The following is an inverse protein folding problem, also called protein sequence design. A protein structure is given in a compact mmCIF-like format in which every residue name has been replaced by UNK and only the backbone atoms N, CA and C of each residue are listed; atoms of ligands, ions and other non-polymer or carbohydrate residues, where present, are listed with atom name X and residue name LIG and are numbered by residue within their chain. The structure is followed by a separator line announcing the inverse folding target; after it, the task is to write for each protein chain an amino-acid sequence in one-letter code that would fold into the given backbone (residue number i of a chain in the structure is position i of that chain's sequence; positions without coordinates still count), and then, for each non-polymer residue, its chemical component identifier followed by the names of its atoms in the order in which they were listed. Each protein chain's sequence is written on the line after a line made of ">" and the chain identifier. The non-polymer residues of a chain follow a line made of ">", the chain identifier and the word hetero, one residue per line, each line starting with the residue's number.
data_IF_428887093715
#
_entry.id   IF_428887093715
#
_cell.length_a   1.000
_cell.length_b   1.000
_cell.length_c   1.000
_cell.angle_alpha   90.00
_cell.angle_beta   90.00
_cell.angle_gamma   90.00
#
_symmetry.space_group_name_H-M   'P 1'
#
loop_
_entity.id
_entity.type
_entity.pdbx_description
1 polymer ?
#
# COMPACT_ATOMS: atom_id res chain seq x y z
N UNK A 1 16.19 23.81 3.24
CA UNK A 1 16.82 22.96 1.73
C UNK A 1 16.51 21.68 1.80
N UNK A 2 17.62 21.19 2.42
CA UNK A 2 17.93 19.67 2.35
C UNK A 2 16.41 18.90 3.04
N UNK A 3 16.12 19.29 3.95
CA UNK A 3 14.53 18.57 4.82
C UNK A 3 13.47 18.91 3.35
N UNK A 4 13.56 20.34 3.01
CA UNK A 4 12.58 20.49 1.70
C UNK A 4 12.15 19.53 0.93
N UNK A 5 13.51 19.12 0.18
CA UNK A 5 14.03 18.20 -1.25
C UNK A 5 13.53 16.90 -0.88
N UNK A 6 13.74 16.18 0.43
CA UNK A 6 13.28 15.16 1.03
C UNK A 6 11.80 14.89 1.06
N UNK A 7 11.12 15.92 1.71
CA UNK A 7 9.65 16.01 1.44
C UNK A 7 9.04 16.02 -0.15
N UNK A 8 9.61 16.96 -0.74
CA UNK A 8 9.41 16.61 -1.86
C UNK A 8 9.29 15.45 -3.14
N UNK A 9 10.66 15.12 -2.63
CA UNK A 9 10.69 13.41 -3.34
C UNK A 9 9.54 12.72 -2.91
N UNK A 10 9.39 12.59 -1.40
CA UNK A 10 8.45 11.51 -0.69
C UNK A 10 6.68 11.60 -1.55
N UNK A 11 6.93 13.52 -1.35
CA UNK A 11 5.31 13.73 -2.28
C UNK A 11 5.21 13.48 -3.42
N UNK A 12 6.59 13.34 -4.61
CA UNK A 12 6.56 12.45 -5.81
C UNK A 12 6.31 11.21 -5.60
N UNK A 13 6.91 10.50 -4.71
CA UNK A 13 6.55 9.35 -5.15
C UNK A 13 5.59 8.84 -4.71
N UNK A 14 4.89 8.84 -3.36
CA UNK A 14 3.09 9.31 -3.03
C UNK A 14 2.70 9.09 -4.40
N UNK A 15 2.36 10.26 -5.02
CA UNK A 15 1.97 10.74 -6.33
C UNK A 15 2.00 9.48 -7.16
N UNK A 16 2.82 9.20 -7.47
CA UNK A 16 3.54 8.40 -8.53
C UNK A 16 2.51 6.87 -8.33
N UNK A 17 3.00 6.48 -7.15
CA UNK A 17 1.94 5.06 -6.61
C UNK A 17 0.39 5.41 -6.80
N UNK A 18 -0.19 6.83 -6.34
CA UNK A 18 -1.66 6.98 -6.84
C UNK A 18 -2.17 6.75 -8.06
N UNK A 19 -0.65 7.54 -8.84
CA UNK A 19 -1.64 7.22 -10.39
C UNK A 19 -1.60 5.51 -10.48
N UNK A 20 -0.78 4.93 -10.10
CA UNK A 20 -0.81 3.30 -10.54
C UNK A 20 -1.76 2.45 -9.46
N UNK A 21 -2.26 3.27 -8.22
CA UNK A 21 -3.18 2.38 -7.71
C UNK A 21 -4.33 2.69 -8.54
N UNK A 22 -4.56 4.45 -8.75
CA UNK A 22 -6.06 4.91 -9.73
C UNK A 22 -6.14 3.79 -11.05
N UNK A 23 -5.53 2.82 -11.43
CA UNK A 23 -5.70 2.21 -12.68
C UNK A 23 -5.82 0.90 -12.06
N UNK A 24 -5.36 0.17 -10.96
CA UNK A 24 -5.07 -1.17 -11.32
C UNK A 24 -6.02 -1.45 -9.73
N UNK A 25 -6.23 -0.39 -8.72
CA UNK A 25 -7.26 -0.74 -7.81
C UNK A 25 -7.67 0.50 -7.46
N UNK A 26 -9.13 0.98 -8.42
CA UNK A 26 -9.55 2.23 -7.71
C UNK A 26 -9.73 2.56 -6.75
N UNK A 27 -10.62 1.45 -5.92
CA UNK A 27 -11.26 1.51 -4.43
C UNK A 27 -10.55 1.90 -3.49
N UNK A 28 -9.20 1.95 -3.71
CA UNK A 28 -7.90 1.68 -2.40
C UNK A 28 -8.16 2.70 -1.60
N UNK A 29 -8.52 4.17 -2.00
CA UNK A 29 -8.65 5.00 -0.72
C UNK A 29 -9.81 4.56 0.03
N UNK A 30 -10.85 3.82 -0.35
CA UNK A 30 -11.77 3.80 0.81
C UNK A 30 -10.94 2.00 1.25
N UNK A 31 -10.80 1.22 0.60
CA UNK A 31 -10.40 0.11 1.11
C UNK A 31 -8.98 0.25 2.53
N UNK A 32 -8.41 1.29 2.25
CA UNK A 32 -7.18 1.52 2.78
C UNK A 32 -7.31 2.66 4.11
N UNK A 33 -8.09 3.35 3.48
CA UNK A 33 -8.10 4.59 4.44
C UNK A 33 -7.10 5.60 4.26
N UNK A 34 -6.32 5.44 5.16
CA UNK A 34 -5.50 6.30 5.51
C UNK A 34 -4.03 5.66 4.58
N UNK A 35 -3.67 6.29 3.06
CA UNK A 35 -2.78 5.05 2.78
C UNK A 35 -1.45 5.31 2.67
N UNK A 36 -0.62 6.70 3.46
CA UNK A 36 0.24 6.83 4.09
C UNK A 36 0.39 6.24 5.35
N UNK A 37 -0.07 5.33 5.90
CA UNK A 37 -0.41 5.12 7.40
C UNK A 37 0.18 3.87 7.02
N UNK A 38 1.01 2.98 8.80
CA UNK A 38 1.65 2.11 8.72
C UNK A 38 1.41 0.78 8.18
N UNK A 39 -0.02 0.48 8.60
CA UNK A 39 -0.90 -0.78 7.68
C UNK A 39 -1.38 -1.05 6.18
N UNK A 40 -1.34 0.24 5.94
CA UNK A 40 -2.03 0.51 4.62
C UNK A 40 0.00 0.45 3.51
N UNK A 41 1.10 1.05 4.20
CA UNK A 41 2.56 0.74 3.82
C UNK A 41 2.67 -0.40 3.72
N UNK A 42 2.72 -1.03 4.64
CA UNK A 42 3.14 -2.61 4.92
C UNK A 42 2.25 -3.41 3.97
N UNK A 43 0.93 -3.35 3.89
CA UNK A 43 0.02 -3.74 2.91
C UNK A 43 0.78 -3.76 1.64
N UNK A 44 0.69 -2.93 0.95
CA UNK A 44 1.18 -2.23 -0.37
C UNK A 44 2.05 -2.78 -1.01
N UNK A 45 3.36 -2.72 0.34
CA UNK A 45 4.85 -2.98 -0.04
C UNK A 45 4.85 -4.49 -0.24
N UNK A 46 3.71 -5.35 0.19
CA UNK A 46 3.59 -6.51 0.00
C UNK A 46 2.85 -7.06 -1.43
N UNK A 47 1.47 -6.48 -1.32
CA UNK A 47 -0.11 -7.21 -1.98
C UNK A 47 -0.76 -6.02 -2.30
N UNK A 48 -0.04 -4.82 -3.13
CA UNK A 48 -0.69 -3.73 -3.58
C UNK A 48 -1.90 -3.97 -4.63
N UNK A 49 -1.77 -5.07 -5.16
CA UNK A 49 -2.88 -4.71 -6.13
C UNK A 49 -4.38 -5.98 -5.64
N UNK A 50 -5.33 -5.88 -6.12
CA UNK A 50 -6.71 -6.44 -6.05
C UNK A 50 -6.43 -8.05 -5.83
N UNK A 51 -5.64 -8.89 -7.14
CA UNK A 51 -5.16 -10.11 -7.40
C UNK A 51 -4.09 -10.70 -6.25
N UNK A 52 -3.31 -10.14 -5.96
CA UNK A 52 -2.53 -10.32 -4.82
C UNK A 52 -3.50 -10.08 -3.38
N UNK A 53 -4.07 -9.73 -3.33
CA UNK A 53 -4.60 -9.82 -2.08
C UNK A 53 -5.61 -10.78 -2.17
N UNK A 54 -6.52 -10.98 -3.10
CA UNK A 54 -7.05 -12.27 -3.49
C UNK A 54 -6.31 -13.31 -3.41
N UNK A 55 -5.26 -13.33 -3.01
CA UNK A 55 -4.20 -14.64 -3.59
C UNK A 55 -4.34 -14.76 -2.06
N UNK A 56 -3.56 -13.69 -1.17
CA UNK A 56 -3.50 -13.63 0.40
C UNK A 56 -4.70 -14.47 1.31
N UNK A 57 -5.83 -13.99 0.99
CA UNK A 57 -7.11 -13.98 1.95
C UNK A 57 -7.11 -13.17 2.81
N UNK A 58 -7.83 -13.32 3.97
CA UNK A 58 -8.37 -12.02 5.31
C UNK A 58 -6.82 -12.91 6.29
N UNK A 59 -6.27 -14.11 6.44
CA UNK A 59 -5.44 -14.28 7.29
C UNK A 59 -4.09 -14.44 6.66
N UNK A 60 -3.83 -13.74 5.66
CA UNK A 60 -2.45 -13.39 5.00
C UNK A 60 -2.09 -11.99 5.22
N UNK A 61 -3.68 -11.50 4.92
CA UNK A 61 -3.33 -9.39 5.02
C UNK A 61 -2.55 -9.62 6.78
N UNK A 62 -3.46 -10.29 7.68
CA UNK A 62 -2.98 -10.04 8.85
C UNK A 62 -1.60 -10.31 9.16
N UNK A 63 -1.07 -11.60 8.60
CA UNK A 63 -0.39 -12.26 8.79
C UNK A 63 0.98 -11.39 8.41
N UNK A 64 0.64 -10.45 7.65
CA UNK A 64 1.75 -9.20 6.89
C UNK A 64 1.87 -8.47 7.75
N UNK A 65 0.77 -7.80 9.16
CA UNK A 65 0.84 -6.67 9.61
C UNK A 65 1.69 -7.69 11.32
N UNK A 66 1.33 -8.52 11.41
CA UNK A 66 1.53 -9.45 12.22
C UNK A 66 3.49 -9.62 12.11
N UNK A 67 3.93 -10.02 10.85
CA UNK A 67 5.49 -9.72 11.04
C UNK A 67 6.01 -8.38 10.72
N UNK A 68 5.09 -7.60 10.23
CA UNK A 68 5.67 -6.04 10.50
C UNK A 68 5.24 -5.89 11.99
N UNK A 69 5.38 -6.36 12.92
CA UNK A 69 5.06 -5.74 14.10
C UNK A 69 3.85 -4.84 14.40
N UNK A 70 2.74 -4.95 13.73
CA UNK A 70 1.79 -3.85 13.66
C UNK A 70 0.93 -4.74 14.94
N UNK A 71 0.41 -3.38 15.09
CA UNK A 71 -0.72 -3.41 16.35
C UNK A 71 -2.12 -2.47 16.42
N UNK A 72 -3.40 -2.88 16.64
CA UNK A 72 -3.98 -1.93 16.64
C UNK A 72 -5.36 -2.07 15.81
N UNK A 73 -6.41 -1.43 15.18
CA UNK A 73 -7.81 -1.35 14.76
C UNK A 73 -7.16 -1.68 13.06
N UNK A 74 -5.94 -1.75 12.51
CA UNK A 74 -6.06 -1.82 11.30
C UNK A 74 -6.33 -3.56 11.19
N UNK A 75 -6.06 -4.58 12.27
CA UNK A 75 -6.63 -5.71 11.96
C UNK A 75 -8.45 -6.13 11.64
N UNK A 76 -9.10 -5.55 12.58
CA UNK A 76 -10.28 -5.57 11.98
C UNK A 76 -10.64 -5.50 10.52
N UNK A 77 -10.15 -4.63 10.17
CA UNK A 77 -10.26 -4.11 8.24
C UNK A 77 -10.14 -5.15 7.47
N UNK A 78 -9.18 -5.73 7.53
CA UNK A 78 -8.44 -6.75 6.65
C UNK A 78 -10.19 -7.33 5.75
N UNK A 79 -10.93 -8.08 6.35
CA UNK A 79 -12.24 -8.64 6.07
C UNK A 79 -12.59 -7.36 4.51
N UNK A 80 -12.53 -6.19 5.29
CA UNK A 80 -13.35 -5.29 4.68
C UNK A 80 -12.41 -4.48 3.48
N UNK A 81 -11.18 -4.74 3.34
CA UNK A 81 -10.06 -4.45 2.14
C UNK A 81 -10.20 -5.85 1.29
N UNK A 82 -9.99 -6.75 1.61
CA UNK A 82 -10.56 -8.36 1.02
C UNK A 82 -11.89 -7.89 0.33
N UNK A 83 -12.97 -7.51 0.11
CA UNK A 83 -14.50 -7.31 0.31
C UNK A 83 -14.06 -5.91 -1.13
N UNK A 84 -13.52 -4.98 -1.02
CA UNK A 84 -13.25 -4.15 -2.05
C UNK A 84 -11.96 -4.84 -3.18
N UNK A 85 -10.86 -5.47 -2.76
CA UNK A 85 -10.11 -6.04 -3.51
C UNK A 85 -11.25 -7.24 -4.32
N UNK A 86 -11.95 -8.13 -3.48
CA UNK A 86 -12.78 -8.90 -4.67
C UNK A 86 -13.90 -7.74 -5.65
N UNK A 87 -14.71 -6.38 -5.25
CA UNK A 87 -15.35 -6.15 -6.42
C UNK A 87 -14.71 -5.04 -7.21
N UNK A 88 -13.20 -4.70 -7.26
CA UNK A 88 -12.50 -4.38 -7.95
C UNK A 88 -12.76 -4.02 -8.85
N UNK A 89 -13.00 -3.13 -10.06
CA UNK A 89 -13.16 -2.83 -11.18
C UNK A 89 -11.39 -2.48 -12.18
N UNK A 90 -10.41 -2.58 -11.11
CA UNK A 90 -9.07 -2.02 -11.52
C UNK A 90 -8.87 -2.82 -12.70
N UNK A 91 -7.81 -2.59 -13.90
CA UNK A 91 -7.35 -3.03 -15.31
C UNK A 91 -6.58 -3.94 -14.57
N UNK A 92 -6.32 -5.82 -15.24
CA UNK A 92 -5.38 -6.07 -14.67
C UNK A 92 -4.20 -6.67 -15.79
N UNK A 93 -4.40 -5.88 -17.50
CA UNK A 93 -3.19 -6.15 -17.99
C UNK A 93 -2.05 -5.05 -17.48
N UNK A 94 -1.31 -5.94 -17.65
CA UNK A 94 0.29 -4.93 -17.50
C UNK A 94 0.52 -4.71 -16.00
N UNK A 95 -0.57 -5.10 -14.96
CA UNK A 95 -0.39 -5.26 -13.93
C UNK A 95 1.00 -5.73 -12.59
N UNK A 96 1.87 -6.12 -13.14
CA UNK A 96 2.86 -6.75 -12.78
C UNK A 96 3.99 -6.00 -12.88
N UNK A 97 4.42 -5.02 -13.89
CA UNK A 97 5.08 -4.04 -13.82
C UNK A 97 4.84 -3.00 -13.14
N UNK A 98 3.74 -2.88 -12.39
CA UNK A 98 3.21 -1.76 -12.01
C UNK A 98 2.97 -2.23 -10.64
N UNK A 99 3.59 -3.40 -9.81
CA UNK A 99 2.92 -3.86 -8.29
C UNK A 99 4.00 -3.43 -8.52
N UNK A 100 5.39 -4.02 -9.19
CA UNK A 100 6.74 -3.90 -8.95
C UNK A 100 7.09 -1.99 -8.45
N UNK A 101 6.63 -1.71 -9.39
CA UNK A 101 6.71 -0.18 -9.48
C UNK A 101 6.25 0.32 -7.62
N UNK A 102 4.96 0.18 -7.31
CA UNK A 102 3.96 0.67 -6.35
C UNK A 102 4.85 -0.32 -5.26
N UNK A 103 5.53 -1.53 -5.30
CA UNK A 103 6.61 -1.72 -4.16
C UNK A 103 7.23 -0.97 -3.77
N UNK A 104 8.14 -0.64 -5.08
CA UNK A 104 9.61 0.25 -4.62
C UNK A 104 9.07 2.01 -4.44
N UNK A 105 8.01 2.22 -4.63
CA UNK A 105 7.91 3.87 -4.06
C UNK A 105 7.48 3.52 -2.96
N UNK A 106 6.47 2.46 -1.94
CA UNK A 106 6.38 2.18 -0.76
C UNK A 106 7.26 1.69 -0.02
N UNK A 107 8.59 0.95 -1.01
CA UNK A 107 9.88 0.52 0.17
C UNK A 107 10.49 2.56 0.30
N UNK A 108 10.58 3.40 -0.55
CA UNK A 108 11.41 4.47 -0.41
C UNK A 108 10.53 5.27 0.49
N UNK A 109 9.42 5.16 0.93
CA UNK A 109 8.68 5.84 1.48
C UNK A 109 8.87 5.49 3.17
N UNK A 110 8.44 4.27 3.20
CA UNK A 110 8.97 3.52 4.37
C UNK A 110 10.42 3.30 4.86
N UNK A 111 11.23 3.70 4.02
CA UNK A 111 13.03 3.80 4.35
C UNK A 111 13.10 5.27 4.74
N UNK A 112 12.43 6.45 3.90
CA UNK A 112 12.16 7.65 4.61
C UNK A 112 11.56 7.85 6.05
N UNK A 113 10.28 7.20 6.33
CA UNK A 113 10.00 7.39 7.37
C UNK A 113 10.83 7.11 9.19
N UNK A 114 11.67 6.08 8.27
CA UNK A 114 12.62 5.80 9.95
C UNK A 114 13.42 6.57 9.84
N UNK A 115 14.33 7.31 8.51
CA UNK A 115 14.87 8.36 8.83
C UNK A 115 15.04 9.31 9.90
N UNK A 116 13.80 9.60 9.25
CA UNK A 116 13.24 11.01 9.69
C UNK A 116 12.88 10.82 11.59
N UNK A 117 12.98 9.66 11.68
CA UNK A 117 12.46 9.18 13.76
C UNK A 117 13.27 8.84 14.27
N UNK A 118 14.93 9.03 13.79
CA UNK A 118 16.05 9.18 14.84
C UNK A 118 16.81 10.62 14.37
#
# INVERSE_FOLDING_TARGET
>A
MFRDQLNEDRIRAINRMHREMKIYFPEYKDALGKVDGAFSLELLKSAPFPADLKALDENGIRQIWHEAKLRGRGYSRSGEILGYARASVGIRDGADAARIAVQWFVKKVIERQKTEAR
#
